data_IF_668549598724
#
_entry.id   IF_668549598724
#
_cell.length_a   1.000
_cell.length_b   1.000
_cell.length_c   1.000
_cell.angle_alpha   90.00
_cell.angle_beta   90.00
_cell.angle_gamma   90.00
#
_symmetry.space_group_name_H-M   'P 1'
#
loop_
_entity.id
_entity.type
_entity.pdbx_description
1 polymer ?
#
# COMPACT_ATOMS: atom_id res chain seq x y z
N UNK A 1 -11.08 6.39 -3.82
CA UNK A 1 -11.82 5.68 -4.32
C UNK A 1 -11.11 4.17 -4.05
N UNK A 2 -12.32 3.64 -3.23
CA UNK A 2 -11.92 2.60 -2.58
C UNK A 2 -12.69 1.49 -3.27
N UNK A 3 -12.48 1.44 -4.20
CA UNK A 3 -13.33 0.80 -5.53
C UNK A 3 -12.78 -0.91 -5.80
N UNK A 4 -13.41 -1.92 -5.40
CA UNK A 4 -12.88 -3.08 -5.53
C UNK A 4 -13.18 -3.61 -6.88
N UNK A 5 -12.04 -3.24 -8.07
CA UNK A 5 -12.34 -3.06 -9.57
C UNK A 5 -12.58 -4.89 -9.77
N UNK A 6 -11.46 -5.64 -9.64
CA UNK A 6 -11.92 -7.18 -10.31
C UNK A 6 -13.58 -7.79 -8.92
N UNK A 7 -13.94 -6.99 -8.36
CA UNK A 7 -15.68 -7.20 -7.66
C UNK A 7 -15.18 -8.50 -7.07
N UNK A 8 -14.48 -9.25 -6.66
CA UNK A 8 -14.19 -9.93 -5.65
C UNK A 8 -14.52 -10.15 -4.86
N UNK A 9 -15.41 -11.53 -3.92
CA UNK A 9 -16.35 -11.42 -2.82
C UNK A 9 -15.82 -12.88 -2.52
N UNK A 10 -15.31 -12.40 -1.17
CA UNK A 10 -14.80 -14.22 -0.39
C UNK A 10 -15.04 -13.53 1.19
N UNK A 11 -16.21 -14.32 1.62
CA UNK A 11 -16.58 -14.13 2.89
C UNK A 11 -15.35 -13.78 4.11
N UNK A 12 -14.36 -15.01 3.42
CA UNK A 12 -13.27 -15.32 4.53
C UNK A 12 -12.14 -14.43 4.20
N UNK A 13 -11.97 -13.76 3.34
CA UNK A 13 -11.04 -12.68 3.11
C UNK A 13 -11.25 -11.51 3.72
N UNK A 14 -12.64 -11.23 3.55
CA UNK A 14 -13.41 -10.12 4.52
C UNK A 14 -13.12 -10.35 6.38
N UNK A 15 -13.15 -11.39 6.21
CA UNK A 15 -12.85 -12.10 7.97
C UNK A 15 -11.97 -11.41 8.16
N UNK A 16 -10.89 -12.46 7.29
CA UNK A 16 -9.31 -12.34 7.53
C UNK A 16 -8.59 -10.45 7.49
N UNK A 17 -8.99 -9.64 6.14
CA UNK A 17 -9.12 -8.30 6.55
C UNK A 17 -9.73 -7.27 7.92
N UNK A 18 -10.66 -7.92 8.51
CA UNK A 18 -11.12 -7.88 9.69
C UNK A 18 -10.06 -7.85 10.90
N UNK A 19 -10.12 -9.34 10.80
CA UNK A 19 -9.23 -9.74 12.21
C UNK A 19 -7.84 -9.23 11.89
N UNK A 20 -7.07 -8.40 10.82
CA UNK A 20 -5.65 -8.15 10.98
C UNK A 20 -5.93 -6.64 11.06
N UNK A 21 -7.13 -5.71 10.83
CA UNK A 21 -7.40 -4.60 11.96
C UNK A 21 -7.74 -4.87 13.03
N UNK A 22 -8.00 -5.95 13.52
CA UNK A 22 -8.41 -6.17 15.21
C UNK A 22 -7.11 -6.78 16.02
N UNK A 23 -6.00 -6.80 15.34
CA UNK A 23 -5.10 -7.74 15.73
C UNK A 23 -4.51 -7.43 17.26
N UNK A 24 -4.14 -7.34 17.89
CA UNK A 24 -3.69 -6.95 19.14
C UNK A 24 -1.85 -6.86 19.22
N UNK A 25 -1.06 -7.41 18.31
CA UNK A 25 0.02 -6.99 18.22
C UNK A 25 0.62 -7.12 16.47
N UNK A 26 1.70 -6.67 16.23
CA UNK A 26 2.13 -6.35 15.04
C UNK A 26 2.06 -7.61 14.32
N UNK A 27 2.80 -8.64 15.03
CA UNK A 27 3.18 -9.87 14.42
C UNK A 27 1.82 -10.49 13.63
N UNK A 28 1.40 -10.56 14.91
CA UNK A 28 -0.50 -10.76 14.35
C UNK A 28 -1.30 -10.11 13.02
N UNK A 29 -0.66 -9.08 13.12
CA UNK A 29 -1.25 -8.18 12.13
C UNK A 29 -0.79 -8.66 10.64
N UNK A 30 0.51 -8.68 11.21
CA UNK A 30 1.47 -9.00 9.81
C UNK A 30 1.10 -10.70 8.87
N UNK A 31 0.79 -11.81 10.11
CA UNK A 31 0.74 -12.59 9.56
C UNK A 31 -1.26 -12.75 8.95
N UNK A 32 -2.13 -12.07 9.49
CA UNK A 32 -3.48 -11.67 8.84
C UNK A 32 -3.05 -11.26 8.03
N UNK A 33 -2.31 -10.09 7.13
CA UNK A 33 -2.14 -9.41 6.06
C UNK A 33 -1.54 -10.47 4.76
N UNK A 34 -0.74 -11.45 5.13
CA UNK A 34 0.29 -12.49 4.81
C UNK A 34 -0.91 -13.43 4.14
N UNK A 35 -1.87 -13.81 5.14
CA UNK A 35 -2.92 -14.48 4.77
C UNK A 35 -3.65 -13.83 3.98
N UNK A 36 -4.50 -12.83 3.49
CA UNK A 36 -5.66 -12.12 2.94
C UNK A 36 -4.53 -12.35 1.25
N UNK A 37 -3.15 -12.02 1.58
CA UNK A 37 -2.85 -11.75 0.16
C UNK A 37 -2.64 -13.24 -0.34
N UNK A 38 -2.20 -13.90 0.35
CA UNK A 38 -2.11 -15.66 -0.20
C UNK A 38 -3.67 -15.47 -0.89
N UNK A 39 -4.75 -15.37 -0.49
CA UNK A 39 -6.10 -16.07 -1.14
C UNK A 39 -5.81 -14.82 -2.07
N UNK A 40 -5.42 -13.91 -2.71
CA UNK A 40 -5.71 -12.92 -3.93
C UNK A 40 -4.88 -13.33 -4.66
N UNK A 41 -3.88 -14.22 -4.50
CA UNK A 41 -2.80 -14.57 -5.73
C UNK A 41 -3.70 -16.22 -5.74
N UNK A 42 -4.30 -16.56 -4.32
CA UNK A 42 -4.48 -18.22 -4.91
C UNK A 42 -6.20 -18.25 -5.65
N UNK A 43 -6.98 -17.47 -5.64
CA UNK A 43 -7.82 -16.97 -5.88
C UNK A 43 -7.87 -16.53 -7.99
N UNK A 44 -6.52 -15.81 -7.94
CA UNK A 44 -6.35 -15.46 -9.43
C UNK A 44 -7.19 -13.92 -9.51
N UNK A 45 -7.23 -13.32 -8.42
CA UNK A 45 -7.94 -11.70 -8.36
C UNK A 45 -7.31 -10.78 -9.14
N UNK A 46 -5.58 -10.96 -8.81
CA UNK A 46 -4.57 -10.25 -9.74
C UNK A 46 -3.95 -10.62 -9.66
N UNK A 47 -2.44 -10.46 -10.97
CA UNK A 47 -1.89 -10.73 -10.94
C UNK A 47 -0.38 -9.58 -11.21
N UNK A 48 0.32 -9.65 -9.60
CA UNK A 48 1.08 -8.64 -9.39
C UNK A 48 2.28 -8.56 -10.81
N UNK A 49 2.44 -7.31 -10.92
CA UNK A 49 3.76 -7.05 -11.85
C UNK A 49 5.12 -6.81 -11.66
N UNK A 50 4.93 -5.79 -11.37
CA UNK A 50 6.29 -5.08 -9.91
C UNK A 50 5.64 -3.86 -9.06
N UNK A 51 6.54 -3.26 -8.19
CA UNK A 51 6.43 -2.12 -7.35
C UNK A 51 7.11 -1.15 -8.19
N UNK A 52 6.30 0.08 -8.09
CA UNK A 52 6.58 1.06 -9.28
C UNK A 52 7.89 2.16 -8.22
N UNK A 53 8.84 2.19 -8.75
CA UNK A 53 9.61 3.46 -8.18
C UNK A 53 9.44 4.81 -8.36
N UNK A 54 8.70 5.69 -7.77
CA UNK A 54 8.60 7.26 -8.26
C UNK A 54 10.24 7.73 -8.65
N UNK A 55 9.82 8.67 -9.52
CA UNK A 55 10.89 9.64 -9.77
C UNK A 55 10.40 10.82 -10.20
N UNK A 56 11.56 12.23 -9.77
CA UNK A 56 11.12 13.17 -9.42
C UNK A 56 12.18 13.83 -10.11
N UNK A 57 11.70 15.36 -10.77
CA UNK A 57 13.01 16.21 -11.71
C UNK A 57 12.66 17.67 -10.60
N UNK A 58 14.01 18.12 -10.43
CA UNK A 58 14.22 19.02 -9.64
C UNK A 58 15.37 20.27 -10.20
N UNK A 59 15.42 21.31 -9.81
CA UNK A 59 15.90 22.31 -10.62
C UNK A 59 17.25 22.41 -9.70
N UNK A 60 18.28 22.17 -9.77
CA UNK A 60 19.52 22.04 -9.15
C UNK A 60 20.14 22.90 -8.42
N UNK A 61 19.18 24.16 -7.89
CA UNK A 61 19.47 24.60 -6.89
C UNK A 61 18.67 24.28 -5.76
N UNK A 62 17.69 23.80 -6.08
CA UNK A 62 16.26 23.28 -5.19
C UNK A 62 16.92 22.30 -4.54
N UNK A 63 16.94 22.27 -2.93
CA UNK A 63 17.14 21.27 -1.47
C UNK A 63 15.86 20.94 -0.67
N UNK A 64 16.27 19.74 0.18
CA UNK A 64 15.50 19.98 1.15
C UNK A 64 13.77 19.92 0.54
N UNK A 65 13.66 18.99 -0.49
CA UNK A 65 12.33 18.64 -1.00
C UNK A 65 12.13 17.32 -0.27
N UNK A 66 11.08 17.21 0.09
CA UNK A 66 10.91 15.64 1.03
C UNK A 66 9.74 14.80 0.25
N UNK A 67 9.83 13.67 -0.14
CA UNK A 67 9.09 12.61 -0.44
C UNK A 67 8.10 11.92 0.18
N UNK A 68 7.07 11.62 0.38
CA UNK A 68 6.19 10.09 1.30
C UNK A 68 5.93 9.26 0.13
N UNK A 69 6.99 8.17 0.46
CA UNK A 69 6.79 6.66 -0.42
C UNK A 69 5.09 6.50 -0.25
N UNK A 70 5.13 6.41 0.92
CA UNK A 70 3.63 5.88 1.74
C UNK A 70 2.29 6.87 1.06
N UNK A 71 1.94 7.76 1.34
CA UNK A 71 0.91 9.01 0.34
C UNK A 71 1.25 9.22 -1.00
N UNK A 72 2.06 9.17 -1.53
CA UNK A 72 2.42 9.89 -2.54
C UNK A 72 2.79 11.30 -2.96
N UNK A 73 2.64 11.91 -1.67
CA UNK A 73 3.06 13.48 -1.58
C UNK A 73 4.42 14.25 -1.32
N UNK A 74 4.62 15.40 -2.29
CA UNK A 74 5.78 15.98 -2.13
C UNK A 74 5.35 17.15 -1.37
N UNK A 75 6.49 17.26 -0.20
CA UNK A 75 6.71 18.26 1.09
C UNK A 75 7.37 19.17 0.82
N UNK A 76 7.10 20.44 -0.03
CA UNK A 76 7.66 21.56 0.19
C UNK A 76 7.95 22.60 1.13
N UNK A 77 7.54 22.23 2.01
CA UNK A 77 7.33 23.09 3.26
C UNK A 77 8.83 23.31 3.95
N UNK A 78 9.91 22.44 3.58
CA UNK A 78 11.53 23.08 3.94
C UNK A 78 11.99 23.08 2.38
N UNK A 79 11.08 23.12 1.38
CA UNK A 79 11.99 23.25 0.68
C UNK A 79 13.06 24.80 -0.06
N UNK A 80 13.88 25.04 -0.42
CA UNK A 80 14.64 26.25 -0.74
C UNK A 80 15.41 26.34 -2.03
N UNK A 81 15.67 27.44 -2.01
CA UNK A 81 16.08 27.68 -3.72
C UNK A 81 17.73 27.98 -3.50
#
# INVERSE_FOLDING_TARGET
SSENLARYRNPVYDRTVMQMAEAATTQEMVEYAARAEDMLINDGVVVPLFLSTSYFATGSSVRDLEYSPYSGRVFVRNASK
#
